data_IF_073154935531
#
_entry.id   IF_073154935531
#
_cell.length_a   1.000
_cell.length_b   1.000
_cell.length_c   1.000
_cell.angle_alpha   90.00
_cell.angle_beta   90.00
_cell.angle_gamma   90.00
#
_symmetry.space_group_name_H-M   'P 1'
#
loop_
_entity.id
_entity.type
_entity.pdbx_description
1 polymer ?
#
# COMPACT_ATOMS: atom_id res chain seq x y z
N UNK A 1 -73.20 52.49 63.23
CA UNK A 1 -72.97 51.47 64.04
C UNK A 1 -73.42 49.97 63.38
N UNK A 2 -72.39 49.61 62.62
CA UNK A 2 -72.37 47.87 62.23
C UNK A 2 -70.82 47.55 62.41
N UNK A 3 -70.58 46.50 62.83
CA UNK A 3 -69.30 45.76 63.05
C UNK A 3 -68.19 45.16 62.17
N UNK A 4 -66.96 45.53 62.80
CA UNK A 4 -65.95 44.39 61.86
C UNK A 4 -65.48 43.61 62.77
N UNK A 5 -65.38 42.55 61.74
CA UNK A 5 -65.33 41.60 62.51
C UNK A 5 -64.11 41.00 61.84
N UNK A 6 -62.82 40.17 62.55
CA UNK A 6 -61.68 40.15 62.65
C UNK A 6 -61.19 38.87 61.78
N UNK A 7 -60.56 38.66 60.58
CA UNK A 7 -60.20 37.88 60.27
C UNK A 7 -59.02 37.30 60.43
N UNK A 8 -58.85 36.38 61.17
CA UNK A 8 -58.19 35.15 62.25
C UNK A 8 -57.29 34.51 60.86
N UNK A 9 -55.75 35.29 60.69
CA UNK A 9 -55.01 34.58 59.48
C UNK A 9 -54.45 33.39 60.32
N UNK A 10 -54.64 32.12 59.73
CA UNK A 10 -54.22 30.84 60.06
C UNK A 10 -53.56 30.32 59.91
N UNK A 11 -51.98 31.24 59.84
CA UNK A 11 -50.53 31.13 59.25
C UNK A 11 -50.29 29.24 59.22
N UNK A 12 -50.80 28.78 58.53
CA UNK A 12 -50.15 27.50 57.89
C UNK A 12 -48.65 27.33 57.82
N UNK A 13 -47.37 27.00 59.03
CA UNK A 13 -46.57 26.86 59.08
C UNK A 13 -45.95 25.30 58.03
N UNK A 14 -46.14 25.46 57.07
CA UNK A 14 -45.67 23.90 56.35
C UNK A 14 -44.70 24.13 57.22
N UNK A 15 -43.88 22.47 57.37
CA UNK A 15 -42.76 22.62 57.87
C UNK A 15 -42.37 21.99 56.23
N UNK A 16 -41.25 23.09 56.42
CA UNK A 16 -40.01 22.78 55.06
C UNK A 16 -39.14 21.83 55.74
N UNK A 17 -39.41 20.76 55.52
CA UNK A 17 -38.78 19.30 55.52
C UNK A 17 -37.81 19.65 54.55
N UNK A 18 -36.81 20.52 55.02
CA UNK A 18 -35.04 20.56 54.62
C UNK A 18 -34.82 19.03 54.51
N UNK A 19 -35.36 18.13 53.55
CA UNK A 19 -34.91 16.78 53.80
C UNK A 19 -33.61 17.53 52.84
N UNK A 20 -32.51 17.32 53.73
CA UNK A 20 -31.04 17.01 53.97
C UNK A 20 -30.68 15.57 53.42
N UNK A 21 -31.07 15.48 51.77
CA UNK A 21 -30.32 14.41 51.32
C UNK A 21 -29.06 14.78 51.51
N UNK A 22 -28.16 13.61 52.63
CA UNK A 22 -26.85 13.84 52.53
C UNK A 22 -26.10 13.50 51.34
N UNK A 23 -25.62 13.86 50.10
CA UNK A 23 -24.73 13.66 48.73
C UNK A 23 -23.63 13.05 49.41
N UNK A 24 -23.71 11.86 49.04
CA UNK A 24 -22.55 11.29 49.55
C UNK A 24 -21.33 12.14 48.79
N UNK A 25 -20.10 12.64 49.18
CA UNK A 25 -19.17 12.90 48.32
C UNK A 25 -18.16 11.55 48.07
N UNK A 26 -17.50 12.32 47.15
CA UNK A 26 -16.76 11.62 45.89
C UNK A 26 -15.48 11.18 46.99
N UNK A 27 -14.93 10.07 47.17
CA UNK A 27 -14.04 9.74 48.06
C UNK A 27 -13.04 9.41 46.82
N UNK A 28 -12.98 8.87 46.03
CA UNK A 28 -12.01 7.89 44.36
C UNK A 28 -12.78 7.93 43.50
N UNK A 29 -12.04 7.63 42.59
CA UNK A 29 -12.41 7.57 40.91
C UNK A 29 -11.22 6.08 40.61
N UNK A 30 -11.95 5.31 39.63
CA UNK A 30 -11.07 4.45 38.95
C UNK A 30 -11.70 4.36 37.52
N UNK A 31 -11.09 4.03 36.33
CA UNK A 31 -11.31 3.36 34.80
C UNK A 31 -11.29 2.27 35.16
N UNK A 32 -12.06 1.31 33.84
CA UNK A 32 -12.28 -0.28 33.51
C UNK A 32 -11.04 -0.66 33.10
N UNK A 33 -9.95 0.67 33.06
CA UNK A 33 -8.52 0.11 31.88
C UNK A 33 -7.92 1.54 32.29
N UNK A 34 -6.17 1.10 32.71
CA UNK A 34 -5.52 2.45 32.84
C UNK A 34 -4.27 1.90 31.60
N UNK A 35 -4.17 1.16 30.36
CA UNK A 35 -3.51 0.51 29.69
C UNK A 35 -4.57 0.36 28.61
N UNK A 36 -4.50 0.36 27.55
CA UNK A 36 -4.92 -0.36 26.15
C UNK A 36 -3.91 -0.39 25.22
N UNK A 37 -4.10 -1.17 24.34
CA UNK A 37 -3.53 -1.74 23.39
C UNK A 37 -4.81 -2.34 21.76
N UNK A 38 -4.49 -1.15 20.79
CA UNK A 38 -6.00 -1.13 20.32
C UNK A 38 -5.01 -1.39 18.79
N UNK A 39 -5.88 -1.64 17.19
CA UNK A 39 -5.31 -1.25 15.90
C UNK A 39 -5.95 -0.03 15.72
N UNK A 40 -5.53 0.53 14.67
CA UNK A 40 -6.06 1.42 13.84
C UNK A 40 -7.51 1.12 13.19
N UNK A 41 -8.16 1.99 13.66
CA UNK A 41 -10.09 2.33 13.85
C UNK A 41 -10.41 1.27 14.70
N UNK A 42 -9.64 0.42 15.77
CA UNK A 42 -10.77 0.28 16.78
C UNK A 42 -11.16 1.29 17.67
N UNK A 43 -12.26 0.28 18.34
CA UNK A 43 -12.99 1.65 19.42
C UNK A 43 -13.52 0.72 20.77
N UNK A 44 -12.75 1.34 21.68
CA UNK A 44 -13.13 0.75 22.94
C UNK A 44 -13.77 1.61 24.04
N UNK A 45 -14.66 1.00 25.18
CA UNK A 45 -15.31 2.07 25.84
C UNK A 45 -14.47 1.60 26.92
N UNK A 46 -14.52 2.73 27.85
CA UNK A 46 -13.45 3.08 29.31
C UNK A 46 -15.00 3.86 30.34
N UNK A 47 -15.08 2.89 31.34
CA UNK A 47 -15.90 3.22 32.24
C UNK A 47 -15.38 3.40 33.07
N UNK A 48 -16.19 4.37 33.58
CA UNK A 48 -15.51 5.33 35.43
C UNK A 48 -16.19 4.98 36.71
N UNK A 49 -15.70 4.43 37.63
CA UNK A 49 -16.28 4.08 38.62
C UNK A 49 -15.69 4.88 39.91
N UNK A 50 -16.75 5.39 40.24
CA UNK A 50 -16.77 6.22 41.45
C UNK A 50 -17.56 5.84 42.87
N UNK A 51 -16.44 5.81 43.81
CA UNK A 51 -16.56 5.35 45.64
C UNK A 51 -16.72 6.52 46.32
N UNK A 52 -17.65 6.19 47.11
CA UNK A 52 -18.41 5.41 47.15
C UNK A 52 -19.79 5.52 46.91
N UNK A 53 -20.06 3.60 46.57
CA UNK A 53 -22.03 3.60 45.30
C UNK A 53 -22.61 4.63 46.19
N UNK A 54 -23.06 5.36 44.67
CA UNK A 54 -24.51 6.54 44.64
C UNK A 54 -23.45 8.07 45.09
N UNK A 55 -22.29 8.02 45.34
CA UNK A 55 -21.93 9.53 45.24
C UNK A 55 -21.54 10.13 43.86
N UNK A 56 -22.33 11.86 43.89
CA UNK A 56 -21.94 12.19 42.60
C UNK A 56 -20.90 12.99 42.56
N UNK A 57 -20.30 12.14 40.94
CA UNK A 57 -19.08 13.22 40.51
C UNK A 57 -19.16 13.96 39.84
N UNK A 58 -20.55 14.37 38.89
CA UNK A 58 -20.71 15.45 38.37
C UNK A 58 -20.58 14.98 36.65
N UNK A 59 -20.48 15.34 35.89
CA UNK A 59 -19.86 15.20 34.29
C UNK A 59 -18.46 15.00 34.39
N UNK A 60 -18.30 13.90 33.80
CA UNK A 60 -16.78 13.49 33.10
C UNK A 60 -16.27 13.96 32.14
N UNK A 61 -15.39 15.06 32.27
CA UNK A 61 -14.80 15.90 30.75
C UNK A 61 -13.45 14.49 30.10
N UNK A 62 -13.83 14.14 28.82
CA UNK A 62 -12.46 13.34 28.62
C UNK A 62 -12.11 14.52 27.70
N UNK A 63 -10.54 14.07 27.49
CA UNK A 63 -9.46 14.26 27.00
C UNK A 63 -8.21 13.49 26.46
N UNK A 64 -7.90 13.85 25.01
CA UNK A 64 -6.74 13.28 24.47
C UNK A 64 -5.39 13.89 24.44
N UNK A 65 -4.13 13.38 25.08
CA UNK A 65 -2.86 14.78 24.71
C UNK A 65 -2.64 14.55 23.30
N UNK A 66 -2.85 13.81 22.48
CA UNK A 66 -2.79 13.78 20.29
C UNK A 66 -4.18 13.40 20.03
N UNK A 67 -5.13 13.97 19.48
CA UNK A 67 -6.00 13.58 18.92
C UNK A 67 -5.85 13.34 16.99
N UNK A 68 -4.75 13.31 16.81
CA UNK A 68 -4.42 12.52 15.50
C UNK A 68 -4.00 11.32 15.59
N UNK A 69 -3.72 10.71 17.05
CA UNK A 69 -3.29 9.27 17.04
C UNK A 69 -4.94 8.67 17.53
N UNK A 70 -5.65 9.10 18.68
CA UNK A 70 -6.63 8.73 19.77
C UNK A 70 -7.68 9.84 19.91
N UNK A 71 -8.88 9.53 19.61
CA UNK A 71 -9.96 10.51 19.99
C UNK A 71 -11.01 9.52 21.06
N UNK A 72 -11.24 10.30 22.10
CA UNK A 72 -12.05 9.85 23.34
C UNK A 72 -13.56 10.88 22.62
N UNK A 73 -14.70 10.25 23.27
CA UNK A 73 -16.04 10.87 22.73
C UNK A 73 -16.79 9.70 24.41
N UNK A 74 -17.50 10.58 25.25
CA UNK A 74 -17.92 9.93 25.89
C UNK A 74 -17.69 8.61 26.47
N UNK A 75 -16.03 8.30 27.29
CA UNK A 75 -15.08 7.58 27.64
C UNK A 75 -14.67 6.38 26.32
N UNK A 76 -15.75 6.45 25.06
CA UNK A 76 -15.66 5.82 23.97
C UNK A 76 -14.18 6.29 23.16
N UNK A 77 -12.96 5.38 23.34
CA UNK A 77 -11.74 5.21 22.47
C UNK A 77 -11.93 4.97 21.36
N UNK A 78 -10.86 5.88 20.08
CA UNK A 78 -11.07 5.60 19.04
C UNK A 78 -9.31 5.86 18.40
N UNK A 79 -9.15 4.77 17.91
CA UNK A 79 -7.39 4.66 17.48
C UNK A 79 -7.43 5.17 16.05
N UNK A 80 -6.59 6.17 15.90
CA UNK A 80 -6.94 6.83 14.35
C UNK A 80 -5.36 6.96 13.23
N UNK A 81 -4.16 6.50 14.38
CA UNK A 81 -3.09 6.90 13.64
C UNK A 81 -2.27 6.02 15.15
N UNK A 82 -1.15 4.90 14.18
CA UNK A 82 -0.05 4.15 14.84
C UNK A 82 0.63 5.57 15.77
N UNK A 83 0.67 5.07 16.59
CA UNK A 83 1.28 5.77 18.07
C UNK A 83 0.83 5.52 19.67
N UNK A 84 1.16 6.62 20.30
CA UNK A 84 0.86 6.38 21.83
C UNK A 84 0.28 7.95 22.25
N UNK A 85 -0.95 7.55 22.98
CA UNK A 85 -1.88 8.58 23.46
C UNK A 85 -2.07 8.64 25.03
N UNK A 86 -2.39 9.46 25.60
CA UNK A 86 -2.80 9.91 27.09
C UNK A 86 -4.05 9.63 27.31
N UNK A 87 -5.36 9.16 27.53
CA UNK A 87 -6.46 9.52 27.52
C UNK A 87 -6.77 9.84 29.20
N UNK A 88 -8.12 10.89 29.49
CA UNK A 88 -7.83 11.61 30.79
C UNK A 88 -9.50 11.49 30.75
N UNK A 89 -9.56 11.05 31.85
CA UNK A 89 -11.28 11.31 32.95
C UNK A 89 -10.95 12.53 33.79
N UNK A 90 -11.66 13.43 33.59
CA UNK A 90 -11.57 14.64 34.87
C UNK A 90 -12.86 14.49 35.26
N UNK A 91 -13.30 14.20 36.35
CA UNK A 91 -14.54 14.92 37.25
C UNK A 91 -14.87 16.21 37.49
N UNK A 92 -15.83 16.78 37.68
CA UNK A 92 -16.24 18.03 38.12
C UNK A 92 -15.66 18.49 39.39
N UNK A 93 -15.16 17.74 40.21
CA UNK A 93 -14.57 18.00 41.61
C UNK A 93 -13.13 18.52 41.07
N UNK A 94 -12.25 17.83 40.00
CA UNK A 94 -11.47 17.92 39.69
C UNK A 94 -10.08 17.06 39.83
N UNK A 95 -10.95 15.45 40.23
CA UNK A 95 -10.56 14.47 40.17
C UNK A 95 -9.70 13.59 39.26
N UNK A 96 -8.37 13.20 38.70
CA UNK A 96 -8.53 13.05 37.09
C UNK A 96 -7.81 11.41 37.40
N UNK A 97 -7.70 10.58 35.91
CA UNK A 97 -7.65 9.51 35.99
C UNK A 97 -7.22 9.28 34.24
N UNK A 98 -6.17 8.81 33.95
CA UNK A 98 -5.35 8.68 32.99
C UNK A 98 -5.22 6.95 32.36
N UNK A 99 -5.98 6.94 31.27
CA UNK A 99 -4.96 5.81 30.83
C UNK A 99 -4.40 5.58 29.82
N UNK A 100 -3.44 4.87 29.59
CA UNK A 100 -2.25 4.74 28.50
C UNK A 100 -2.39 4.11 27.20
N UNK A 101 -2.63 4.62 26.03
CA UNK A 101 -3.29 3.85 24.65
C UNK A 101 -1.94 3.79 24.09
N UNK A 102 -2.20 2.81 23.38
CA UNK A 102 -1.20 3.06 22.21
C UNK A 102 -2.14 1.31 20.86
N UNK A 103 -1.88 2.55 19.91
CA UNK A 103 -2.53 2.29 18.67
C UNK A 103 -1.43 1.78 17.89
N UNK A 104 -1.59 0.29 17.29
CA UNK A 104 -1.16 -0.56 16.37
C UNK A 104 -1.15 -0.12 14.74
N UNK A 105 -0.69 -0.17 13.91
CA UNK A 105 -1.13 -0.83 12.79
C UNK A 105 -2.50 -1.63 12.35
N UNK A 106 -2.84 -1.64 11.04
CA UNK A 106 -4.13 -2.19 11.04
C UNK A 106 -3.69 -3.70 10.61
N UNK A 107 -4.04 -4.56 11.31
CA UNK A 107 -3.00 -6.37 11.56
C UNK A 107 -3.76 -6.76 9.38
N UNK A 108 -2.50 -7.19 8.50
CA UNK A 108 -3.00 -7.72 7.71
C UNK A 108 -3.77 -9.01 8.00
N UNK A 109 -5.05 -9.36 7.14
CA UNK A 109 -6.04 -10.02 6.84
C UNK A 109 -5.95 -11.08 5.97
N UNK A 110 -5.14 -10.57 4.72
CA UNK A 110 -5.14 -11.43 4.11
C UNK A 110 -4.17 -10.97 3.02
N UNK A 111 -4.04 -11.78 1.79
CA UNK A 111 -2.70 -11.45 1.00
C UNK A 111 -3.03 -12.27 -0.59
N UNK A 112 -3.36 -11.28 -1.86
CA UNK A 112 -3.57 -11.82 -2.93
C UNK A 112 -2.53 -11.54 -4.24
N UNK A 113 -2.29 -12.36 -4.69
CA UNK A 113 -1.39 -12.46 -5.92
C UNK A 113 -2.29 -12.02 -7.20
N UNK A 114 -1.79 -10.80 -8.03
CA UNK A 114 -2.16 -10.65 -9.30
C UNK A 114 -3.30 -11.85 -10.09
N UNK A 115 -2.12 -13.00 -10.45
CA UNK A 115 -2.17 -14.58 -10.72
C UNK A 115 -2.23 -15.14 -10.23
N UNK A 116 -3.01 -16.27 -10.35
CA UNK A 116 -2.83 -17.69 -9.31
C UNK A 116 -2.41 -18.73 -10.68
N UNK A 117 -1.92 -18.61 -11.33
CA UNK A 117 -1.05 -19.54 -12.70
C UNK A 117 -0.66 -18.57 -13.52
N UNK A 118 0.40 -18.62 -14.33
CA UNK A 118 0.66 -18.06 -15.49
C UNK A 118 2.04 -19.07 -16.05
N UNK A 119 2.70 -18.57 -17.61
CA UNK A 119 2.96 -19.38 -18.28
C UNK A 119 4.33 -17.75 -18.20
N UNK A 120 5.46 -18.45 -18.64
CA UNK A 120 6.78 -17.68 -19.11
C UNK A 120 7.72 -18.40 -19.80
N UNK A 121 8.26 -17.42 -20.55
CA UNK A 121 9.51 -18.60 -21.63
C UNK A 121 10.55 -18.54 -20.92
N UNK A 122 11.62 -19.24 -20.93
CA UNK A 122 13.24 -19.61 -20.58
C UNK A 122 13.85 -18.28 -20.73
N UNK A 123 14.47 -17.53 -19.84
CA UNK A 123 15.12 -16.50 -20.37
C UNK A 123 14.23 -14.72 -20.25
N UNK A 124 12.75 -14.98 -20.10
CA UNK A 124 11.82 -13.80 -19.81
C UNK A 124 11.44 -13.85 -18.31
N UNK A 125 10.70 -12.59 -18.06
CA UNK A 125 10.44 -12.09 -16.78
C UNK A 125 9.01 -11.98 -17.04
N UNK A 126 8.55 -12.12 -15.77
CA UNK A 126 7.09 -11.51 -15.44
C UNK A 126 6.83 -10.85 -13.79
N UNK A 127 5.88 -9.56 -13.94
CA UNK A 127 5.77 -8.63 -12.82
C UNK A 127 4.61 -9.50 -12.32
N UNK A 128 4.24 -10.01 -10.91
CA UNK A 128 3.43 -10.46 -9.71
C UNK A 128 2.96 -9.26 -9.09
N UNK A 129 2.27 -9.35 -9.02
CA UNK A 129 1.45 -7.85 -7.91
C UNK A 129 1.13 -8.58 -6.40
N UNK A 130 1.46 -8.01 -5.31
CA UNK A 130 0.53 -8.71 -4.56
C UNK A 130 -0.46 -7.51 -3.44
N UNK A 131 -1.45 -7.83 -3.56
CA UNK A 131 -2.25 -7.14 -2.75
C UNK A 131 -2.67 -7.22 -1.32
N UNK A 132 -2.99 -6.35 -0.22
CA UNK A 132 -3.12 -7.27 1.00
C UNK A 132 -4.58 -6.27 1.22
N UNK A 133 -5.35 -7.02 2.07
CA UNK A 133 -6.73 -7.15 2.97
C UNK A 133 -6.34 -6.74 4.56
N UNK A 134 -7.08 -5.91 5.09
CA UNK A 134 -7.20 -4.34 4.81
C UNK A 134 -6.18 -3.57 3.52
N UNK A 135 -7.11 -2.88 2.63
CA UNK A 135 -6.13 -1.88 1.77
C UNK A 135 -4.92 -1.23 2.70
N UNK A 136 -5.44 -0.70 3.88
CA UNK A 136 -5.04 0.35 4.42
C UNK A 136 -4.06 -0.26 5.74
N UNK A 137 -3.75 -1.98 5.66
CA UNK A 137 -2.60 -2.13 6.13
C UNK A 137 -1.48 -1.97 5.75
N UNK A 138 -0.29 -1.66 6.52
CA UNK A 138 0.88 -1.67 6.20
C UNK A 138 1.56 -2.69 5.24
N UNK A 139 2.21 -2.51 3.56
CA UNK A 139 2.24 -3.64 3.30
C UNK A 139 3.67 -3.84 2.60
N UNK A 140 4.27 -3.25 3.14
CA UNK A 140 5.87 -2.93 2.91
C UNK A 140 6.68 -3.85 3.32
N UNK A 141 6.10 -4.82 3.91
CA UNK A 141 7.54 -6.29 4.35
C UNK A 141 6.46 -7.32 3.77
N UNK A 142 6.44 -7.06 2.27
CA UNK A 142 5.83 -8.66 1.96
C UNK A 142 7.54 -9.38 0.97
N UNK A 143 7.76 -10.70 1.20
CA UNK A 143 8.49 -11.38 1.39
C UNK A 143 8.16 -12.58 0.03
N UNK A 144 9.21 -12.38 -1.27
CA UNK A 144 8.86 -13.41 -2.17
C UNK A 144 9.60 -14.57 -2.36
N UNK A 145 9.63 -15.79 -2.48
CA UNK A 145 9.88 -16.68 -3.16
C UNK A 145 9.53 -17.44 -3.66
N UNK A 146 10.42 -18.82 -4.02
CA UNK A 146 10.37 -19.36 -5.20
C UNK A 146 10.41 -20.71 -4.39
N UNK A 147 9.79 -21.92 -5.13
CA UNK A 147 9.58 -23.38 -4.70
C UNK A 147 10.59 -23.91 -5.49
N UNK A 148 11.35 -23.58 -6.29
CA UNK A 148 12.31 -23.98 -7.65
C UNK A 148 13.05 -22.27 -7.89
N UNK A 149 13.79 -21.92 -7.39
CA UNK A 149 14.51 -21.24 -8.39
C UNK A 149 15.61 -21.35 -9.39
N UNK A 150 15.67 -22.65 -9.31
CA UNK A 150 16.18 -22.99 -11.25
C UNK A 150 15.29 -23.11 -12.02
N UNK A 151 14.20 -23.57 -12.04
CA UNK A 151 13.44 -23.43 -13.55
C UNK A 151 12.72 -21.46 -12.57
N UNK A 152 12.22 -21.17 -11.84
CA UNK A 152 11.76 -19.83 -12.05
C UNK A 152 12.28 -18.71 -10.68
N UNK A 153 12.94 -18.16 -10.78
CA UNK A 153 13.65 -17.20 -9.88
C UNK A 153 12.73 -15.80 -9.57
N UNK A 154 12.46 -15.64 -8.25
CA UNK A 154 11.90 -14.48 -7.89
C UNK A 154 12.33 -12.86 -7.25
N UNK A 155 12.49 -11.65 -7.49
CA UNK A 155 13.05 -10.57 -6.41
C UNK A 155 11.97 -10.38 -5.44
N UNK A 156 12.98 -9.11 -4.58
CA UNK A 156 11.81 -8.79 -3.94
C UNK A 156 10.90 -7.67 -3.80
N UNK A 157 10.77 -7.49 -5.49
CA UNK A 157 9.43 -6.78 -5.66
C UNK A 157 8.42 -7.97 -6.79
N UNK A 158 8.86 -8.85 -6.42
CA UNK A 158 7.40 -10.06 -7.30
C UNK A 158 8.13 -10.09 -8.52
N UNK A 159 9.12 -9.74 -9.09
CA UNK A 159 9.94 -9.83 -10.07
C UNK A 159 10.29 -11.41 -10.63
N UNK A 160 9.53 -12.41 -11.58
CA UNK A 160 9.93 -13.45 -11.92
C UNK A 160 10.37 -13.82 -12.81
N UNK A 161 11.54 -14.37 -12.56
CA UNK A 161 12.56 -15.21 -13.91
C UNK A 161 12.14 -16.26 -14.53
N UNK A 162 11.77 -16.94 -15.53
CA UNK A 162 12.08 -18.16 -15.99
C UNK A 162 13.59 -18.87 -16.53
N UNK A 163 13.76 -19.27 -15.63
CA UNK A 163 15.31 -20.14 -15.68
C UNK A 163 15.40 -21.43 -16.74
N UNK A 164 14.64 -21.81 -16.35
CA UNK A 164 14.56 -23.36 -17.32
C UNK A 164 13.08 -24.09 -16.92
N UNK A 165 13.02 -24.70 -18.28
CA UNK A 165 11.74 -25.37 -18.55
C UNK A 165 11.39 -26.05 -17.29
N UNK A 166 10.10 -25.97 -17.01
CA UNK A 166 9.04 -26.68 -15.76
C UNK A 166 8.36 -26.07 -14.52
N UNK A 167 8.01 -26.34 -13.79
CA UNK A 167 6.58 -25.83 -13.02
C UNK A 167 7.59 -25.42 -11.58
N UNK A 168 7.38 -24.14 -11.24
CA UNK A 168 8.06 -23.36 -10.27
C UNK A 168 6.48 -22.75 -8.99
N UNK A 169 6.27 -22.61 -8.10
CA UNK A 169 5.30 -21.88 -7.33
C UNK A 169 6.34 -20.83 -6.59
N UNK A 170 5.36 -19.70 -7.17
CA UNK A 170 5.78 -18.32 -6.44
C UNK A 170 5.05 -18.23 -5.75
N UNK A 171 5.69 -18.12 -4.20
CA UNK A 171 4.59 -17.35 -2.65
C UNK A 171 5.25 -16.23 -2.38
N UNK A 172 4.38 -15.20 -2.09
CA UNK A 172 4.19 -14.17 -1.46
C UNK A 172 3.76 -14.11 -0.09
N UNK A 173 4.60 -13.63 0.82
CA UNK A 173 4.48 -13.66 2.23
C UNK A 173 4.17 -12.87 3.30
N UNK A 174 3.49 -12.23 3.78
CA UNK A 174 3.63 -11.01 5.07
C UNK A 174 4.58 -11.36 5.90
N UNK A 175 4.46 -10.36 6.86
CA UNK A 175 5.19 -10.90 8.46
C UNK A 175 4.47 -11.28 9.30
N UNK A 176 2.90 -11.23 9.38
CA UNK A 176 2.03 -12.09 10.71
C UNK A 176 1.74 -13.23 9.62
N UNK A 177 2.78 -14.38 8.56
CA UNK A 177 2.63 -15.04 7.92
C UNK A 177 1.31 -15.37 7.24
N UNK A 178 0.63 -14.61 6.41
CA UNK A 178 -0.42 -14.55 5.58
C UNK A 178 0.45 -14.98 4.03
N UNK A 179 -0.22 -15.66 3.19
CA UNK A 179 0.44 -16.13 1.83
C UNK A 179 -0.54 -16.02 0.65
N UNK A 180 -0.08 -15.69 -0.50
CA UNK A 180 -0.79 -16.07 -1.21
C UNK A 180 0.21 -16.80 -2.51
N UNK A 181 -0.39 -17.36 -3.32
CA UNK A 181 0.86 -18.30 -4.28
C UNK A 181 0.13 -18.37 -5.92
N UNK A 182 1.53 -18.01 -6.80
CA UNK A 182 0.97 -18.34 -8.10
C UNK A 182 1.85 -19.41 -8.77
N UNK A 183 1.53 -19.89 -9.59
CA UNK A 183 2.15 -21.28 -10.38
C UNK A 183 2.79 -21.01 -11.48
N UNK A 184 3.75 -20.66 -11.88
CA UNK A 184 4.35 -20.44 -12.58
C UNK A 184 5.05 -21.36 -13.90
N UNK A 185 4.41 -21.68 -15.21
CA UNK A 185 4.90 -22.29 -16.40
C UNK A 185 6.11 -21.94 -16.79
N UNK A 186 7.10 -22.19 -16.80
CA UNK A 186 8.59 -21.99 -17.63
C UNK A 186 8.16 -23.13 -19.21
N UNK A 187 8.49 -22.16 -20.27
CA UNK A 187 8.35 -23.15 -21.54
C UNK A 187 9.90 -23.20 -21.67
N UNK A 188 10.60 -24.08 -22.59
CA UNK A 188 11.76 -23.87 -23.62
C UNK A 188 10.91 -23.58 -24.66
N UNK A 189 11.32 -22.84 -25.57
CA UNK A 189 11.06 -22.36 -27.10
C UNK A 189 12.43 -22.75 -28.21
N UNK A 190 13.19 -23.15 -27.71
CA UNK A 190 14.41 -23.50 -28.59
C UNK A 190 14.19 -24.83 -28.65
N UNK A 191 13.66 -25.68 -29.45
CA UNK A 191 14.08 -26.66 -29.85
C UNK A 191 14.52 -26.24 -32.02
N UNK A 192 15.50 -26.09 -31.89
CA UNK A 192 15.88 -25.51 -33.63
C UNK A 192 16.35 -27.45 -33.96
N UNK A 193 15.56 -28.04 -34.26
CA UNK A 193 16.09 -29.49 -34.98
C UNK A 193 16.54 -29.44 -36.02
N UNK A 194 18.03 -28.97 -35.64
CA UNK A 194 19.76 -29.53 -36.83
C UNK A 194 18.87 -30.51 -37.60
N UNK A 195 18.38 -30.61 -38.39
CA UNK A 195 18.06 -31.62 -39.41
C UNK A 195 19.21 -31.73 -40.10
N UNK A 196 20.09 -33.25 -40.08
CA UNK A 196 21.29 -33.24 -40.93
C UNK A 196 20.92 -33.49 -42.32
N UNK A 197 21.11 -32.67 -43.15
CA UNK A 197 21.49 -32.68 -44.63
C UNK A 197 23.06 -32.81 -45.12
N UNK A 198 22.96 -34.25 -46.06
CA UNK A 198 24.09 -34.77 -46.28
C UNK A 198 24.91 -33.64 -47.15
N UNK A 199 26.61 -33.94 -47.45
CA UNK A 199 27.32 -34.31 -48.19
C UNK A 199 27.22 -33.42 -49.55
N UNK A 200 28.05 -32.55 -50.06
CA UNK A 200 29.27 -32.20 -50.39
C UNK A 200 30.15 -31.55 -50.85
N UNK A 201 31.56 -31.78 -50.98
CA UNK A 201 32.42 -29.71 -50.80
C UNK A 201 33.11 -30.13 -51.80
N UNK A 202 34.77 -29.74 -51.83
CA UNK A 202 35.58 -28.14 -50.98
C UNK A 202 35.63 -26.95 -51.81
N UNK A 203 35.77 -26.10 -51.18
CA UNK A 203 37.49 -25.28 -51.31
C UNK A 203 37.90 -24.50 -50.32
N UNK A 204 38.90 -24.31 -49.45
CA UNK A 204 39.64 -23.80 -49.14
C UNK A 204 40.05 -22.93 -47.70
N UNK A 205 40.82 -23.50 -46.81
CA UNK A 205 40.88 -22.84 -45.44
C UNK A 205 42.27 -21.37 -45.59
N UNK A 206 41.94 -20.61 -44.69
CA UNK A 206 42.59 -20.16 -43.48
C UNK A 206 42.61 -19.43 -42.39
N UNK A 207 43.14 -19.42 -41.31
CA UNK A 207 43.17 -19.58 -40.33
C UNK A 207 43.90 -18.21 -39.62
N UNK A 208 43.53 -18.06 -38.38
CA UNK A 208 43.77 -17.36 -36.95
C UNK A 208 42.69 -16.07 -37.02
N UNK A 209 42.48 -14.96 -35.90
CA UNK A 209 43.36 -15.23 -34.40
C UNK A 209 42.06 -15.24 -33.39
N UNK A 210 42.49 -14.93 -32.33
CA UNK A 210 41.52 -15.11 -31.07
C UNK A 210 41.30 -13.47 -31.12
N UNK A 211 40.27 -13.31 -29.78
CA UNK A 211 40.50 -12.47 -28.48
C UNK A 211 40.20 -10.64 -28.80
N UNK A 212 39.01 -10.30 -28.85
CA UNK A 212 38.93 -8.98 -28.32
C UNK A 212 37.24 -9.14 -28.01
N UNK A 213 36.86 -9.03 -26.98
CA UNK A 213 35.52 -8.75 -26.26
C UNK A 213 35.49 -6.89 -26.08
N UNK A 214 35.01 -5.70 -27.06
CA UNK A 214 34.63 -4.76 -27.65
C UNK A 214 33.74 -4.49 -26.34
N UNK A 215 34.01 -3.99 -24.71
CA UNK A 215 32.94 -2.64 -23.95
C UNK A 215 32.11 -2.22 -24.22
N UNK A 216 31.27 -2.31 -23.30
CA UNK A 216 29.98 -1.55 -23.21
C UNK A 216 30.43 -0.29 -23.49
N UNK A 217 29.25 0.56 -25.14
CA UNK A 217 29.16 1.90 -25.01
C UNK A 217 27.66 1.55 -25.97
N UNK A 218 26.54 2.33 -25.32
CA UNK A 218 26.38 3.63 -25.50
C UNK A 218 25.89 3.83 -27.33
N UNK A 219 24.27 3.27 -26.91
CA UNK A 219 23.43 3.81 -27.71
C UNK A 219 23.21 5.11 -28.69
N UNK A 220 23.57 5.78 -29.35
CA UNK A 220 23.56 7.00 -29.93
C UNK A 220 22.40 7.42 -30.58
N UNK A 221 21.41 7.60 -29.57
CA UNK A 221 20.10 8.22 -30.63
C UNK A 221 20.20 9.89 -31.05
N UNK A 222 20.64 9.86 -32.26
CA UNK A 222 20.65 10.95 -32.95
C UNK A 222 18.98 11.07 -33.30
N UNK A 223 18.42 11.86 -32.26
CA UNK A 223 17.49 12.42 -31.88
C UNK A 223 15.62 11.75 -32.88
N UNK A 224 15.84 10.70 -32.80
CA UNK A 224 14.88 10.11 -33.71
C UNK A 224 14.38 9.28 -32.48
N UNK A 225 12.77 9.21 -32.38
CA UNK A 225 12.38 8.22 -31.61
C UNK A 225 12.74 6.65 -32.15
N UNK A 226 12.62 5.64 -30.88
CA UNK A 226 12.27 4.16 -30.82
C UNK A 226 11.82 3.90 -31.91
N UNK A 227 10.10 4.02 -31.83
CA UNK A 227 9.06 3.85 -32.50
C UNK A 227 8.43 5.33 -33.16
N UNK A 228 8.57 5.82 -33.72
CA UNK A 228 8.33 7.38 -34.58
C UNK A 228 7.05 7.29 -34.67
N UNK A 229 5.82 5.62 -35.34
CA UNK A 229 5.08 6.23 -35.30
C UNK A 229 4.07 5.22 -34.32
N UNK A 230 4.65 5.41 -33.39
CA UNK A 230 3.91 4.90 -32.10
C UNK A 230 2.94 5.69 -31.22
N UNK A 231 2.64 7.24 -31.86
CA UNK A 231 2.00 8.05 -31.62
C UNK A 231 0.65 7.98 -32.52
N UNK A 232 0.62 7.74 -33.94
CA UNK A 232 0.14 7.60 -34.77
C UNK A 232 -0.59 6.78 -35.29
N UNK A 233 -0.16 5.29 -35.03
CA UNK A 233 -0.43 4.08 -35.39
C UNK A 233 -0.66 2.97 -34.51
N UNK A 234 -1.89 1.83 -34.59
CA UNK A 234 -1.46 0.91 -33.57
C UNK A 234 -0.33 -0.37 -34.42
N UNK A 235 1.04 -0.58 -33.28
CA UNK A 235 2.08 -0.76 -33.68
C UNK A 235 1.17 -2.57 -34.16
N UNK A 236 1.93 -3.49 -34.96
CA UNK A 236 1.83 -5.01 -34.96
C UNK A 236 2.60 -5.65 -34.27
N UNK A 237 2.53 -7.38 -33.57
CA UNK A 237 3.23 -7.70 -32.88
C UNK A 237 4.44 -8.18 -33.45
N UNK A 238 4.75 -8.24 -35.21
CA UNK A 238 5.84 -8.53 -35.98
C UNK A 238 7.25 -7.18 -35.51
N UNK A 239 6.73 -5.98 -35.57
CA UNK A 239 7.35 -4.91 -35.31
C UNK A 239 7.91 -5.05 -33.49
N UNK A 240 7.45 -5.37 -32.76
CA UNK A 240 7.18 -5.30 -31.39
C UNK A 240 8.34 -6.80 -30.71
N UNK A 241 8.07 -7.66 -31.36
CA UNK A 241 8.55 -9.49 -30.96
C UNK A 241 9.93 -9.02 -31.13
N UNK A 242 10.77 -7.99 -31.79
CA UNK A 242 12.49 -8.15 -31.75
C UNK A 242 12.87 -7.21 -31.50
N UNK A 243 12.49 -6.13 -30.47
CA UNK A 243 13.09 -4.85 -29.69
C UNK A 243 14.19 -5.54 -29.12
N UNK A 244 13.56 -6.63 -28.02
CA UNK A 244 14.03 -7.22 -26.72
C UNK A 244 13.77 -6.03 -25.48
N UNK A 245 14.03 -6.69 -24.81
CA UNK A 245 13.25 -5.91 -23.34
C UNK A 245 13.65 -4.25 -23.31
N UNK A 246 14.89 -4.17 -23.06
CA UNK A 246 15.57 -3.24 -22.82
C UNK A 246 14.92 -2.04 -23.79
N UNK A 247 14.82 -2.40 -25.38
CA UNK A 247 14.59 -1.34 -26.09
C UNK A 247 13.05 -1.32 -26.05
N UNK A 248 12.05 -2.04 -25.53
CA UNK A 248 10.52 -1.91 -25.48
C UNK A 248 10.37 -0.98 -24.33
N UNK A 249 10.90 -1.34 -23.40
CA UNK A 249 11.18 -0.18 -21.88
C UNK A 249 11.23 1.13 -22.39
N UNK A 250 12.79 1.01 -23.40
CA UNK A 250 12.83 2.61 -23.43
C UNK A 250 11.92 3.18 -24.66
N UNK A 251 11.23 2.10 -25.45
CA UNK A 251 10.19 2.93 -26.50
C UNK A 251 8.63 2.97 -25.54
N UNK A 252 8.46 2.27 -24.02
CA UNK A 252 7.33 2.88 -23.33
C UNK A 252 7.60 3.85 -22.65
N UNK A 253 8.81 4.30 -22.29
CA UNK A 253 9.16 5.13 -21.31
C UNK A 253 9.37 6.24 -22.29
N UNK A 254 9.97 6.10 -23.78
CA UNK A 254 9.42 7.02 -25.00
C UNK A 254 8.29 8.06 -24.82
N UNK A 255 6.87 6.83 -25.30
CA UNK A 255 5.84 7.49 -25.10
C UNK A 255 5.69 8.10 -23.85
N UNK A 256 5.34 7.38 -23.15
CA UNK A 256 5.33 8.71 -21.72
C UNK A 256 6.40 9.94 -21.76
N UNK A 257 7.33 9.58 -22.12
CA UNK A 257 8.06 11.57 -21.90
C UNK A 257 7.78 11.94 -23.09
N UNK A 258 7.30 11.78 -24.60
CA UNK A 258 6.45 12.76 -25.03
C UNK A 258 5.27 13.22 -24.26
N UNK A 259 4.41 12.74 -23.35
CA UNK A 259 3.39 14.00 -22.66
C UNK A 259 4.40 14.73 -21.28
N UNK A 260 5.55 14.42 -20.91
CA UNK A 260 6.19 14.60 -20.43
C UNK A 260 6.27 14.28 -18.66
N UNK A 261 5.92 12.79 -19.01
CA UNK A 261 6.34 11.80 -18.06
C UNK A 261 7.64 12.60 -16.55
N UNK A 262 6.87 12.73 -15.50
CA UNK A 262 8.39 12.68 -15.03
C UNK A 262 8.84 11.37 -13.82
N UNK A 263 9.70 10.58 -14.44
CA UNK A 263 10.78 9.81 -13.98
C UNK A 263 11.26 9.77 -12.80
N UNK A 264 10.71 8.80 -11.76
CA UNK A 264 11.34 8.62 -10.63
C UNK A 264 12.58 8.31 -10.52
N UNK A 265 13.30 7.25 -11.15
CA UNK A 265 14.57 7.20 -11.23
C UNK A 265 15.58 8.45 -12.29
N UNK A 266 16.67 8.46 -10.99
CA UNK A 266 17.28 9.75 -11.44
C UNK A 266 17.90 9.39 -13.18
N UNK A 267 18.35 8.34 -13.08
CA UNK A 267 18.88 8.33 -14.52
C UNK A 267 18.13 8.53 -15.60
N UNK A 268 17.02 7.96 -15.46
CA UNK A 268 16.22 7.58 -16.29
C UNK A 268 15.90 9.33 -16.59
N UNK A 269 15.47 10.13 -15.40
CA UNK A 269 14.99 11.76 -15.67
C UNK A 269 15.72 12.34 -16.40
N UNK A 270 17.42 12.35 -15.81
CA UNK A 270 18.18 12.77 -16.67
C UNK A 270 18.49 12.86 -17.89
N UNK A 271 18.26 11.62 -18.42
CA UNK A 271 18.23 11.19 -19.84
C UNK A 271 17.41 12.03 -20.78
N UNK A 272 15.71 11.96 -20.39
CA UNK A 272 14.90 12.22 -21.15
C UNK A 272 14.99 13.86 -20.86
N UNK A 273 15.69 14.76 -19.59
CA UNK A 273 15.66 16.18 -19.78
C UNK A 273 17.17 16.23 -20.71
N UNK A 274 17.74 15.70 -20.78
CA UNK A 274 18.85 15.96 -21.97
C UNK A 274 18.40 16.28 -23.41
N UNK A 275 17.04 15.45 -23.73
CA UNK A 275 16.62 16.14 -24.72
C UNK A 275 15.81 17.12 -25.54
N UNK A 276 16.11 17.62 -26.38
CA UNK A 276 15.67 18.96 -26.90
C UNK A 276 13.67 19.19 -26.92
N UNK A 277 13.09 17.65 -27.33
CA UNK A 277 11.57 17.69 -27.37
C UNK A 277 10.76 17.26 -25.84
N UNK A 278 11.95 16.83 -24.65
CA UNK A 278 11.13 16.66 -23.79
C UNK A 278 11.28 17.29 -22.60
N UNK A 279 10.06 17.73 -21.78
CA UNK A 279 9.42 19.34 -21.07
C UNK A 279 8.35 18.29 -20.22
N UNK A 280 9.13 18.49 -18.85
CA UNK A 280 8.05 18.13 -17.57
C UNK A 280 6.96 18.60 -17.35
N UNK A 281 5.55 17.40 -17.43
CA UNK A 281 4.18 17.43 -17.12
C UNK A 281 3.69 17.28 -15.86
N UNK A 282 4.29 18.21 -14.67
CA UNK A 282 4.32 17.50 -12.85
C UNK A 282 2.54 17.19 -13.12
N UNK A 283 1.22 17.81 -14.13
CA UNK A 283 -0.06 16.72 -14.19
C UNK A 283 -0.74 15.67 -14.88
N UNK A 284 0.91 15.27 -15.41
CA UNK A 284 0.73 13.95 -16.39
C UNK A 284 0.11 13.26 -16.20
N UNK A 285 -1.09 12.28 -16.54
CA UNK A 285 -1.98 11.66 -16.07
C UNK A 285 -2.44 10.85 -16.99
N UNK A 286 -2.00 9.06 -16.46
CA UNK A 286 -2.38 7.95 -17.54
C UNK A 286 -3.62 8.03 -18.92
N UNK A 287 -4.48 8.70 -18.62
CA UNK A 287 -5.56 9.33 -19.12
C UNK A 287 -5.46 10.55 -20.34
N UNK A 288 -4.29 10.96 -20.28
CA UNK A 288 -3.53 11.69 -21.73
C UNK A 288 -3.25 11.34 -22.62
N UNK A 289 -3.26 10.10 -22.56
CA UNK A 289 -2.55 8.94 -23.55
C UNK A 289 -3.25 8.57 -24.29
N UNK A 290 -3.41 8.75 -25.61
CA UNK A 290 -4.52 7.87 -26.99
C UNK A 290 -4.60 6.81 -26.52
N UNK A 291 -5.79 6.87 -27.08
CA UNK A 291 -6.18 4.82 -27.51
C UNK A 291 -5.41 3.97 -27.91
N UNK A 292 -4.54 5.03 -29.34
CA UNK A 292 -3.43 4.53 -29.78
C UNK A 292 -2.22 3.88 -28.95
N UNK A 293 -1.37 5.05 -28.55
CA UNK A 293 -0.39 4.75 -27.37
C UNK A 293 -0.45 3.83 -25.79
N UNK A 294 -1.89 3.73 -25.61
CA UNK A 294 -2.10 2.81 -25.02
C UNK A 294 -2.12 1.43 -25.65
N UNK A 295 -2.90 1.60 -26.71
CA UNK A 295 -2.91 0.36 -27.13
C UNK A 295 -1.16 -0.59 -27.44
N UNK A 296 -0.62 0.82 -28.17
CA UNK A 296 1.12 0.11 -27.85
C UNK A 296 1.65 0.14 -26.79
N UNK A 297 1.52 0.74 -25.78
CA UNK A 297 2.15 0.60 -24.45
C UNK A 297 1.87 -1.09 -23.86
N UNK A 298 0.34 -1.47 -24.28
CA UNK A 298 -0.18 -2.39 -24.04
C UNK A 298 0.72 -3.65 -24.99
N UNK A 299 0.77 -3.49 -25.71
CA UNK A 299 1.36 -4.38 -26.85
C UNK A 299 3.07 -4.40 -26.15
N UNK A 300 3.79 -3.38 -26.32
CA UNK A 300 4.96 -3.14 -25.74
C UNK A 300 5.52 -3.96 -24.56
N UNK A 301 4.45 -3.65 -23.72
CA UNK A 301 4.07 -4.32 -22.27
C UNK A 301 4.27 -5.64 -22.74
N UNK A 302 3.21 -6.21 -23.70
CA UNK A 302 2.78 -7.94 -24.05
C UNK A 302 4.32 -8.62 -24.62
N UNK A 303 5.24 -8.03 -25.21
CA UNK A 303 6.18 -8.35 -25.59
C UNK A 303 7.67 -7.95 -25.04
N UNK A 304 7.98 -7.32 -24.22
CA UNK A 304 9.09 -6.75 -22.86
C UNK A 304 9.32 -7.57 -21.96
#
# INVERSE_FOLDING_TARGET
MKKIMPILAMLIIVPFVLCSCFTKQVESMSLSYEELELHVGDTKHISVTIKPDGADAGTINWSTSDSKIVTVNDGTVTGKAKGTAVVTAESESGLKRVCNVTILDKEIEGITVSESSTSVKKGSKIQLEAKVKPVDAPSDNIVWSSSDPETASVDNNGMVLGENEGVAIITCETENGKKATCTVTVKDTEKKTTVPSTEAPPQAVKQESRDRYPSAHYYNYDNDFILPDSSIRKLNANEVMGLGSELAQDAINEIYARHGYVFKTDSIRHYYQSQSWYHENYNFSESDLSEIESYNIGLLRKYN
#
